data_IF_720571812670
#
_entry.id   IF_720571812670
#
_cell.length_a   1.000
_cell.length_b   1.000
_cell.length_c   1.000
_cell.angle_alpha   90.00
_cell.angle_beta   90.00
_cell.angle_gamma   90.00
#
_symmetry.space_group_name_H-M   'P 1'
#
loop_
_entity.id
_entity.type
_entity.pdbx_description
1 polymer ?
#
# COMPACT_ATOMS: atom_id res chain seq x y z
N UNK A 1 -2.93 3.11 14.43
CA UNK A 1 -2.77 2.65 13.03
C UNK A 1 -2.21 3.46 12.12
N UNK A 2 -3.23 4.48 11.81
CA UNK A 2 -2.81 5.26 10.81
C UNK A 2 -1.81 7.11 10.77
N UNK A 3 -2.11 7.68 12.59
CA UNK A 3 -0.85 8.05 13.20
C UNK A 3 0.47 7.73 13.43
N UNK A 4 0.43 5.97 13.29
CA UNK A 4 1.51 5.56 14.02
C UNK A 4 2.68 5.32 12.69
N UNK A 5 1.81 5.03 11.17
CA UNK A 5 2.59 4.84 10.32
C UNK A 5 3.11 6.19 9.51
N UNK A 6 2.01 7.37 9.81
CA UNK A 6 2.37 8.78 9.51
C UNK A 6 3.77 9.34 10.22
N UNK A 7 3.51 9.41 11.18
CA UNK A 7 5.06 9.39 12.16
C UNK A 7 5.90 8.97 11.43
N UNK A 8 5.97 7.38 11.72
CA UNK A 8 6.63 6.24 11.23
C UNK A 8 6.85 6.36 9.51
N UNK A 9 6.87 7.12 8.87
CA UNK A 9 7.26 8.11 7.68
C UNK A 9 7.84 9.33 7.12
N UNK A 10 7.28 10.11 8.44
CA UNK A 10 8.20 11.19 8.42
C UNK A 10 9.30 11.61 9.17
N UNK A 11 9.72 10.31 9.74
CA UNK A 11 10.86 9.83 10.30
C UNK A 11 12.00 9.72 9.20
N UNK A 12 11.37 9.41 8.03
CA UNK A 12 12.67 9.05 6.39
C UNK A 12 12.85 10.35 6.03
N UNK A 13 14.26 10.63 5.85
CA UNK A 13 14.43 11.84 4.76
C UNK A 13 13.93 11.80 3.63
N UNK A 14 13.25 13.16 3.45
CA UNK A 14 13.15 13.37 1.53
C UNK A 14 11.65 12.80 1.75
N UNK A 15 10.64 12.86 2.90
CA UNK A 15 9.16 12.94 3.21
C UNK A 15 8.80 14.24 4.34
N UNK A 16 9.12 14.98 4.66
CA UNK A 16 9.14 15.70 5.29
C UNK A 16 8.72 16.91 3.89
N UNK A 17 7.51 17.71 4.26
CA UNK A 17 6.73 18.33 3.53
C UNK A 17 5.35 18.16 2.77
N UNK A 18 5.14 16.55 2.77
CA UNK A 18 3.76 16.11 2.25
C UNK A 18 3.39 15.21 3.09
N UNK A 19 2.84 15.54 4.46
CA UNK A 19 2.09 15.30 5.56
C UNK A 19 0.53 15.08 4.74
N UNK A 20 0.15 15.70 3.82
CA UNK A 20 -1.12 16.24 3.58
C UNK A 20 -1.47 15.05 1.77
N UNK A 21 -0.68 14.70 1.16
CA UNK A 21 -0.82 13.72 0.11
C UNK A 21 -0.24 12.14 0.93
N UNK A 22 0.58 12.17 2.04
CA UNK A 22 1.00 10.81 2.85
C UNK A 22 -0.37 10.37 3.33
N UNK A 23 -1.40 11.37 3.66
CA UNK A 23 -2.02 10.93 4.89
C UNK A 23 -3.50 10.22 4.25
N UNK A 24 -3.58 10.96 1.99
CA UNK A 24 -4.51 10.38 1.33
C UNK A 24 -4.19 8.90 0.71
N UNK A 25 -2.62 8.55 0.64
CA UNK A 25 -1.84 7.38 0.11
C UNK A 25 -2.19 6.75 1.29
N UNK A 26 -2.19 6.62 2.94
CA UNK A 26 -1.93 5.76 3.60
C UNK A 26 -3.16 5.17 3.53
N UNK A 27 -4.26 6.42 3.34
CA UNK A 27 -6.33 5.76 3.24
C UNK A 27 -6.14 4.85 2.22
N UNK A 28 -5.72 5.58 1.82
CA UNK A 28 -5.81 4.26 0.05
C UNK A 28 -5.16 3.15 0.18
N UNK A 29 -4.32 3.00 0.45
CA UNK A 29 -2.95 1.87 1.23
C UNK A 29 -4.13 1.14 2.17
N UNK A 30 -4.82 1.60 2.98
CA UNK A 30 -5.92 0.98 4.20
C UNK A 30 -7.04 0.35 3.61
N UNK A 31 -7.79 1.27 2.34
CA UNK A 31 -9.03 0.70 1.39
C UNK A 31 -8.61 -0.75 0.82
N UNK A 32 -7.56 -0.40 -0.13
CA UNK A 32 -6.38 -1.66 -0.75
C UNK A 32 -6.30 -2.53 0.32
N UNK A 33 -6.19 -2.74 1.40
CA UNK A 33 -5.46 -3.61 2.50
C UNK A 33 -6.84 -4.32 3.06
N UNK A 34 -7.79 -4.13 2.87
CA UNK A 34 -9.11 -3.75 3.36
C UNK A 34 -9.76 -5.08 2.55
N UNK A 35 -9.71 -4.09 1.19
CA UNK A 35 -10.07 -4.76 -0.15
C UNK A 35 -9.36 -6.53 0.04
N UNK A 36 -8.15 -6.35 0.06
CA UNK A 36 -6.99 -7.91 -0.01
C UNK A 36 -7.79 -8.55 1.15
N UNK A 37 -7.95 -8.46 2.29
CA UNK A 37 -8.51 -9.41 3.07
C UNK A 37 -9.88 -9.39 3.63
N UNK A 38 -10.58 -9.16 2.24
CA UNK A 38 -12.07 -9.34 2.20
C UNK A 38 -13.09 -8.45 3.32
N UNK A 39 -12.20 -7.85 4.17
CA UNK A 39 -12.85 -6.85 5.36
C UNK A 39 -14.03 -5.77 4.76
N UNK A 40 -14.67 -5.77 5.24
CA UNK A 40 -16.25 -4.28 5.29
C UNK A 40 -15.38 -3.22 5.31
N UNK A 41 -15.88 -1.91 4.91
CA UNK A 41 -15.22 -0.62 5.16
C UNK A 41 -15.40 0.02 6.24
N UNK A 42 -16.29 -0.73 7.11
CA UNK A 42 -16.86 -0.03 8.81
C UNK A 42 -16.09 -1.08 9.52
N UNK A 43 -15.08 -1.93 8.99
CA UNK A 43 -13.93 -3.20 9.75
C UNK A 43 -12.93 -2.87 9.80
N UNK A 44 -12.04 -2.20 10.98
CA UNK A 44 -11.01 -2.22 11.52
C UNK A 44 -10.07 -3.07 11.47
N UNK A 45 -9.27 -2.85 10.73
CA UNK A 45 -7.79 -3.85 10.05
C UNK A 45 -7.28 -4.26 11.45
N UNK A 46 -6.45 -5.33 12.08
CA UNK A 46 -5.63 -5.70 13.05
C UNK A 46 -4.75 -5.29 13.02
N UNK A 47 -4.17 -4.93 13.49
CA UNK A 47 -2.48 -3.91 14.11
C UNK A 47 -1.65 -4.85 13.32
N UNK A 48 -1.37 -5.89 13.20
CA UNK A 48 -0.64 -6.76 12.55
C UNK A 48 -0.61 -6.28 11.05
N UNK A 49 -1.27 -5.75 10.98
CA UNK A 49 -1.46 -4.92 8.83
C UNK A 49 -0.67 -3.54 8.80
N UNK A 50 -0.44 -3.41 10.09
CA UNK A 50 0.23 -2.18 9.98
C UNK A 50 1.72 -2.18 9.08
N UNK A 51 2.33 -3.14 9.16
CA UNK A 51 3.37 -3.05 8.55
C UNK A 51 3.59 -3.72 7.12
N UNK A 52 2.38 -3.75 6.48
CA UNK A 52 2.28 -4.20 5.18
C UNK A 52 1.49 -3.30 4.51
N UNK A 53 0.55 -2.24 5.02
CA UNK A 53 0.33 -0.86 4.54
C UNK A 53 1.27 0.03 4.80
N UNK A 54 2.23 0.29 5.40
CA UNK A 54 3.53 1.11 5.61
C UNK A 54 4.39 1.04 4.06
N UNK A 55 4.58 -0.35 3.85
CA UNK A 55 5.15 -1.28 2.62
C UNK A 55 3.92 -0.59 1.50
N UNK A 56 3.03 -1.13 1.31
CA UNK A 56 1.82 -0.62 0.36
C UNK A 56 2.04 1.34 0.16
N UNK A 57 1.92 1.83 1.28
CA UNK A 57 2.00 3.51 1.33
C UNK A 57 3.56 3.88 0.53
N UNK A 58 4.32 3.03 0.67
CA UNK A 58 6.01 3.52 -0.39
C UNK A 58 5.85 3.26 -0.79
N UNK A 59 5.17 2.25 -1.53
CA UNK A 59 5.65 1.81 -3.04
C UNK A 59 4.57 2.78 -4.02
N UNK A 60 3.39 2.78 -3.74
CA UNK A 60 2.61 3.88 -4.28
C UNK A 60 3.07 5.61 -3.86
N UNK A 61 3.87 6.26 -2.96
CA UNK A 61 4.38 7.08 -2.75
C UNK A 61 6.14 7.38 -4.04
N UNK A 62 6.19 6.20 -4.06
CA UNK A 62 7.41 5.85 -4.91
C UNK A 62 6.87 5.90 -6.52
N UNK A 63 6.10 5.04 -6.84
CA UNK A 63 5.33 4.94 -8.02
C UNK A 63 4.64 6.20 -8.49
N UNK A 64 4.04 7.09 -8.04
CA UNK A 64 3.20 8.79 -8.08
C UNK A 64 4.61 9.38 -8.61
N UNK A 65 5.65 8.97 -7.66
CA UNK A 65 7.11 10.51 -8.13
C UNK A 65 7.31 9.49 -9.57
N UNK A 66 7.51 8.20 -9.84
CA UNK A 66 7.85 7.70 -10.87
C UNK A 66 7.20 7.45 -12.04
N UNK A 67 5.91 7.82 -12.21
CA UNK A 67 5.26 8.45 -13.62
C UNK A 67 5.71 9.73 -14.55
N UNK A 68 6.46 10.05 -13.62
CA UNK A 68 6.75 11.22 -14.67
C UNK A 68 8.57 10.78 -15.39
N UNK A 69 9.14 9.60 -14.79
CA UNK A 69 10.29 8.88 -15.79
C UNK A 69 10.09 7.67 -16.50
N UNK A 70 8.75 7.09 -16.16
CA UNK A 70 8.20 6.25 -16.71
C UNK A 70 7.81 6.16 -18.00
N UNK A 71 7.16 6.94 -18.36
CA UNK A 71 6.85 7.99 -19.62
C UNK A 71 8.08 7.16 -20.91
N UNK A 72 9.50 7.21 -20.43
CA UNK A 72 10.15 7.31 -21.30
C UNK A 72 10.73 5.73 -21.43
N UNK A 73 10.10 4.77 -21.24
CA UNK A 73 10.56 3.50 -20.96
C UNK A 73 9.32 2.14 -21.09
N UNK A 74 8.13 2.79 -21.76
CA UNK A 74 6.93 1.57 -22.18
C UNK A 74 7.41 1.17 -23.51
N UNK A 75 8.43 0.55 -23.65
CA UNK A 75 8.80 -0.19 -24.96
C UNK A 75 9.42 -1.76 -24.82
N UNK A 76 8.12 -2.47 -24.51
CA UNK A 76 8.04 -3.77 -24.06
C UNK A 76 6.65 -4.33 -23.72
N UNK A 77 5.82 -4.84 -25.06
CA UNK A 77 5.03 -5.49 -24.66
C UNK A 77 4.75 -6.33 -24.12
N UNK A 78 4.78 -6.61 -22.92
CA UNK A 78 4.26 -7.90 -21.93
C UNK A 78 3.00 -7.19 -20.69
N UNK A 79 2.36 -7.97 -20.86
CA UNK A 79 0.94 -7.92 -20.19
C UNK A 79 1.80 -8.71 -18.57
N UNK A 80 2.44 -7.71 -18.16
CA UNK A 80 2.61 -8.11 -16.18
C UNK A 80 1.55 -8.27 -15.29
N UNK A 81 0.67 -9.10 -15.46
CA UNK A 81 -0.09 -9.55 -14.59
C UNK A 81 0.24 -8.69 -13.17
N UNK A 82 -0.92 -7.31 -13.32
CA UNK A 82 -0.89 -6.47 -11.51
C UNK A 82 -0.50 -7.88 -10.20
N UNK A 83 -0.85 -9.22 -10.11
CA UNK A 83 -0.95 -9.44 -9.09
C UNK A 83 0.32 -10.04 -8.96
N UNK A 84 1.26 -10.19 -9.24
CA UNK A 84 2.92 -10.59 -9.00
C UNK A 84 3.86 -9.51 -8.26
N UNK A 85 3.92 -8.60 -8.31
CA UNK A 85 4.48 -7.61 -7.70
C UNK A 85 4.57 -6.85 -6.50
N UNK A 86 3.56 -7.55 -5.70
CA UNK A 86 3.54 -7.30 -3.98
C UNK A 86 4.53 -7.97 -3.51
N UNK A 87 4.71 -7.35 -2.47
CA UNK A 87 6.22 -8.09 -1.92
C UNK A 87 5.78 -9.13 -1.07
N UNK A 88 6.62 -10.11 -0.43
CA UNK A 88 6.38 -11.75 -0.04
C UNK A 88 5.58 -11.62 1.15
N UNK A 89 6.12 -10.63 1.58
CA UNK A 89 6.35 -10.07 3.07
C UNK A 89 4.27 -9.33 3.27
N UNK A 90 3.94 -8.83 2.17
CA UNK A 90 2.54 -7.85 1.91
C UNK A 90 1.81 -9.51 1.89
N UNK A 91 2.27 -10.59 1.15
CA UNK A 91 1.36 -11.52 0.79
C UNK A 91 1.18 -12.33 1.50
N UNK A 92 2.36 -12.30 2.51
CA UNK A 92 2.28 -13.64 3.64
C UNK A 92 1.17 -12.81 4.71
N UNK A 93 0.96 -11.39 5.25
CA UNK A 93 0.27 -10.50 5.66
C UNK A 93 -1.62 -10.90 5.72
N UNK A 94 -1.23 -10.79 4.18
CA UNK A 94 -2.98 -11.09 3.31
C UNK A 94 -3.36 -12.16 3.63
N UNK A 95 -2.35 -13.27 3.55
CA UNK A 95 -2.26 -14.82 3.73
C UNK A 95 -3.28 -14.81 4.99
N UNK A 96 -2.73 -14.35 5.94
CA UNK A 96 -2.61 -14.45 7.38
C UNK A 96 -3.93 -14.00 8.11
N UNK A 97 -4.24 -12.83 7.74
CA UNK A 97 -5.63 -12.37 7.98
C UNK A 97 -6.45 -12.53 7.14
N UNK A 98 -6.53 -12.52 5.54
CA UNK A 98 -7.48 -12.64 4.89
C UNK A 98 -8.97 -13.86 5.16
N UNK A 99 -9.87 -13.46 5.36
CA UNK A 99 -11.21 -14.16 5.13
C UNK A 99 -11.71 -14.87 3.86
N UNK A 100 -12.37 -16.16 4.14
CA UNK A 100 -13.39 -16.35 3.09
C UNK A 100 -14.20 -15.52 2.44
N UNK A 101 -13.81 -15.75 1.20
CA UNK A 101 -15.23 -14.95 0.80
C UNK A 101 -16.45 -14.82 1.07
N UNK A 102 -17.05 -14.22 1.10
CA UNK A 102 -18.31 -14.25 1.45
C UNK A 102 -18.98 -14.66 0.69
N UNK A 103 -19.84 -15.87 0.93
CA UNK A 103 -20.54 -16.84 -0.21
C UNK A 103 -22.14 -15.90 -0.32
#
# INVERSE_FOLDING_TARGET
MKQEILIALLKRPGLSGHEEFLSTIIDDSISEMKSFLNYDDEEELPSGCAPAVKELALIHFNLDGAEGLQSESQSSGGSTTYMDALPDRVKRIVRKYRRLPRC
#
